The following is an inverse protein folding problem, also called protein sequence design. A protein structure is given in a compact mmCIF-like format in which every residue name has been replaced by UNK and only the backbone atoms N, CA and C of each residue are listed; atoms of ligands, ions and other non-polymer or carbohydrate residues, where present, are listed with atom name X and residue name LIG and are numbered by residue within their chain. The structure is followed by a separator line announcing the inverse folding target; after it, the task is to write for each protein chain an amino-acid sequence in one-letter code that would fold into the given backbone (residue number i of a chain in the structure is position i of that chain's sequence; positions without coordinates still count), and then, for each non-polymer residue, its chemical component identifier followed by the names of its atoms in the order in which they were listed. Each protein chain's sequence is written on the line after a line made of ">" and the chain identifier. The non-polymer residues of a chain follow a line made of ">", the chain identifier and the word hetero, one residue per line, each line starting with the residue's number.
data_IF_946482921524
#
_entry.id   IF_946482921524
#
_cell.length_a   1.000
_cell.length_b   1.000
_cell.length_c   1.000
_cell.angle_alpha   90.00
_cell.angle_beta   90.00
_cell.angle_gamma   90.00
#
_symmetry.space_group_name_H-M   'P 1'
#
loop_
_entity.id
_entity.type
_entity.pdbx_description
1 polymer ?
#
# COMPACT_ATOMS: atom_id res chain seq x y z
N UNK A 1 7.84 -11.10 4.19
CA UNK A 1 8.00 -12.46 4.56
C UNK A 1 5.90 -11.98 4.24
N UNK A 2 5.62 -13.40 3.94
CA UNK A 2 3.88 -13.40 3.39
C UNK A 2 3.54 -14.16 4.80
N UNK A 3 2.30 -14.44 5.08
CA UNK A 3 1.94 -15.06 6.45
C UNK A 3 0.47 -15.07 5.79
N UNK A 4 -0.07 -16.49 6.21
CA UNK A 4 -1.05 -17.19 5.69
C UNK A 4 -1.91 -18.45 6.83
N UNK A 5 -2.97 -17.88 7.36
CA UNK A 5 -3.69 -19.27 8.18
C UNK A 5 -2.46 -19.11 9.52
N UNK A 6 -2.18 -18.27 9.80
CA UNK A 6 -0.75 -18.23 10.95
C UNK A 6 0.54 -18.94 10.05
N UNK A 7 0.72 -19.44 9.41
CA UNK A 7 2.06 -20.00 8.60
C UNK A 7 2.63 -18.75 8.11
N UNK A 8 3.78 -19.14 8.16
CA UNK A 8 4.69 -18.55 7.47
C UNK A 8 4.83 -19.04 6.00
N UNK A 9 4.01 -18.87 4.13
CA UNK A 9 4.13 -19.36 3.63
C UNK A 9 4.96 -18.81 2.15
N UNK A 10 5.63 -17.82 2.42
CA UNK A 10 6.59 -17.36 1.89
C UNK A 10 7.82 -16.36 2.20
N UNK A 11 8.96 -16.67 1.94
CA UNK A 11 10.64 -15.94 2.53
C UNK A 11 10.67 -15.62 1.28
N UNK A 12 11.53 -14.28 0.93
CA UNK A 12 12.07 -13.39 0.37
C UNK A 12 12.87 -12.31 1.18
N UNK A 13 14.25 -12.33 0.03
CA UNK A 13 14.88 -11.37 0.48
C UNK A 13 15.31 -10.23 -0.98
N UNK A 14 15.05 -9.17 -0.57
CA UNK A 14 15.02 -7.44 -1.29
C UNK A 14 16.23 -6.80 -0.62
N UNK A 15 17.07 -6.39 -1.78
CA UNK A 15 17.81 -5.65 -1.35
C UNK A 15 17.35 -3.94 -1.63
N UNK A 16 16.38 -4.00 -1.84
CA UNK A 16 15.48 -2.65 -2.42
C UNK A 16 15.06 -1.79 -1.32
N UNK A 17 15.52 -0.84 -1.14
CA UNK A 17 15.19 0.50 -0.28
C UNK A 17 13.69 0.32 0.13
N UNK A 18 13.53 0.78 -0.76
CA UNK A 18 11.81 0.74 -0.83
C UNK A 18 11.02 -0.23 -0.90
N UNK A 19 9.94 -0.83 -0.28
CA UNK A 19 9.07 -2.15 -0.33
C UNK A 19 8.02 -1.98 -1.34
N UNK A 20 8.06 -0.96 -2.05
CA UNK A 20 7.17 -0.82 -3.35
C UNK A 20 7.63 -1.75 -4.26
N UNK A 21 8.94 -1.94 -4.62
CA UNK A 21 9.29 -2.98 -5.63
C UNK A 21 9.33 -4.08 -5.55
N UNK A 22 9.27 -4.67 -4.19
CA UNK A 22 9.46 -5.79 -3.91
C UNK A 22 8.00 -6.38 -3.81
N UNK A 23 6.86 -5.91 -3.93
CA UNK A 23 5.31 -6.72 -3.74
C UNK A 23 5.05 -8.01 -5.11
N UNK A 24 5.82 -7.54 -6.29
CA UNK A 24 5.09 -8.16 -7.53
C UNK A 24 5.98 -9.35 -7.28
N UNK A 25 7.34 -9.02 -7.48
CA UNK A 25 8.62 -10.14 -7.30
C UNK A 25 8.13 -11.29 -6.28
N UNK A 26 7.57 -10.94 -5.41
CA UNK A 26 7.40 -11.39 -4.30
C UNK A 26 6.00 -12.41 -4.51
N UNK A 27 4.88 -11.98 -4.98
CA UNK A 27 3.46 -12.44 -5.35
C UNK A 27 3.97 -13.16 -6.23
N UNK A 28 4.67 -13.07 -7.37
CA UNK A 28 5.00 -14.23 -8.50
C UNK A 28 5.98 -15.14 -7.94
N UNK A 29 6.57 -14.98 -7.28
CA UNK A 29 7.62 -16.11 -6.60
C UNK A 29 6.78 -17.22 -5.90
N UNK A 30 5.68 -16.56 -4.44
CA UNK A 30 4.71 -17.34 -4.28
C UNK A 30 3.65 -18.08 -5.24
N UNK A 31 2.99 -17.70 -6.20
CA UNK A 31 2.45 -18.15 -7.28
C UNK A 31 3.11 -19.27 -7.64
N UNK A 32 4.40 -19.60 -8.03
CA UNK A 32 4.97 -20.42 -8.55
C UNK A 32 5.52 -21.29 -7.83
N UNK A 33 5.61 -21.18 -6.29
CA UNK A 33 5.82 -22.17 -5.72
C UNK A 33 4.51 -22.67 -5.09
N UNK A 34 3.59 -21.93 -4.83
CA UNK A 34 2.22 -22.67 -4.60
C UNK A 34 1.36 -23.05 -5.78
N UNK A 35 1.74 -22.80 -6.99
CA UNK A 35 1.03 -23.35 -8.42
C UNK A 35 -0.62 -22.58 -7.92
N UNK A 36 -0.58 -21.99 -7.15
CA UNK A 36 -1.99 -20.92 -6.94
C UNK A 36 -1.89 -19.74 -6.73
N UNK A 37 -2.46 -18.81 -6.99
CA UNK A 37 -2.65 -17.15 -6.72
C UNK A 37 -3.42 -17.24 -5.70
N UNK A 38 -3.14 -15.69 -4.59
CA UNK A 38 -3.72 -15.48 -3.87
C UNK A 38 -4.71 -14.26 -4.53
N UNK A 39 -6.19 -14.73 -4.07
CA UNK A 39 -7.10 -13.88 -4.33
C UNK A 39 -6.76 -12.51 -3.72
N UNK A 40 -7.01 -12.61 -2.63
CA UNK A 40 -6.68 -11.19 -1.45
C UNK A 40 -5.56 -11.41 -0.90
N UNK A 41 -5.07 -9.61 -1.76
CA UNK A 41 -3.39 -9.35 -1.33
C UNK A 41 -3.66 -7.84 -0.16
N UNK A 42 -3.24 -8.16 0.95
CA UNK A 42 -2.98 -7.07 2.32
C UNK A 42 -1.94 -7.15 2.44
N UNK A 43 -1.51 -5.15 1.82
CA UNK A 43 0.05 -4.98 2.62
C UNK A 43 -0.04 -3.67 3.38
N UNK A 44 0.95 -3.16 3.73
CA UNK A 44 1.09 -2.12 4.65
C UNK A 44 1.77 -0.77 3.52
N UNK A 45 1.61 0.37 4.21
CA UNK A 45 1.71 1.68 3.54
C UNK A 45 2.75 1.47 2.65
N UNK A 46 3.60 1.02 2.90
CA UNK A 46 5.27 1.56 2.30
C UNK A 46 5.04 0.25 1.01
N UNK A 47 3.80 -0.49 0.62
CA UNK A 47 3.76 -1.28 -0.97
C UNK A 47 2.65 -0.34 -1.59
N UNK A 48 2.35 1.13 -1.29
CA UNK A 48 1.29 1.82 -2.09
C UNK A 48 2.27 2.42 -3.54
N UNK A 49 2.07 1.98 -4.94
CA UNK A 49 2.30 2.61 -5.70
C UNK A 49 1.33 2.24 -7.21
N UNK A 50 1.64 2.62 -7.81
CA UNK A 50 0.56 2.82 -9.17
C UNK A 50 0.76 1.48 -9.73
N UNK A 51 2.26 1.27 -10.03
CA UNK A 51 2.66 0.11 -10.58
C UNK A 51 1.81 -1.63 -9.55
N UNK A 52 2.00 -1.53 -8.32
CA UNK A 52 1.25 -2.44 -7.60
C UNK A 52 -0.03 -2.64 -7.72
N UNK A 53 -0.91 -1.18 -8.04
CA UNK A 53 -2.53 -1.29 -8.26
C UNK A 53 -2.24 -1.80 -9.56
N UNK A 54 -1.76 -1.44 -10.50
CA UNK A 54 -2.51 -2.26 -12.27
C UNK A 54 -1.71 -3.53 -12.10
N UNK A 55 -0.68 -3.86 -11.49
CA UNK A 55 -0.14 -5.42 -11.30
C UNK A 55 -1.42 -6.02 -10.84
N UNK A 56 -2.02 -5.87 -9.54
CA UNK A 56 -3.03 -6.60 -8.42
C UNK A 56 -4.00 -6.52 -9.79
N UNK A 57 -4.69 -5.03 -10.36
CA UNK A 57 -5.67 -5.12 -11.23
C UNK A 57 -5.65 -6.22 -12.51
N UNK A 58 -4.34 -6.19 -13.17
CA UNK A 58 -4.45 -6.99 -14.42
C UNK A 58 -4.00 -8.58 -14.04
N UNK A 59 -3.52 -8.96 -12.68
CA UNK A 59 -3.65 -10.37 -11.92
C UNK A 59 -5.05 -10.64 -11.60
N UNK A 60 -6.13 -10.39 -11.62
CA UNK A 60 -7.43 -10.48 -10.85
C UNK A 60 -7.34 -10.47 -9.25
N UNK A 61 -6.37 -9.47 -8.79
CA UNK A 61 -6.21 -9.73 -7.21
C UNK A 61 -6.50 -8.39 -6.48
N UNK A 62 -7.60 -9.00 -5.79
CA UNK A 62 -8.38 -8.03 -5.24
C UNK A 62 -7.23 -7.10 -3.92
N UNK A 63 -6.67 -5.93 -4.35
CA UNK A 63 -6.02 -5.23 -3.73
C UNK A 63 -6.93 -4.62 -2.33
N UNK A 64 -5.68 -4.58 -0.80
CA UNK A 64 -5.90 -4.19 0.49
C UNK A 64 -4.88 -3.10 1.12
N UNK A 65 -4.56 -2.72 -0.24
CA UNK A 65 -3.05 -2.38 0.31
C UNK A 65 -4.04 -0.71 0.86
N UNK A 66 -3.10 -0.39 2.24
CA UNK A 66 -3.29 0.91 3.10
C UNK A 66 -3.11 2.10 1.89
N UNK A 67 -3.62 2.99 2.17
CA UNK A 67 -3.16 4.18 1.68
C UNK A 67 -1.81 4.96 2.37
N UNK A 68 -0.58 5.39 1.93
CA UNK A 68 0.38 5.92 2.22
C UNK A 68 -0.18 6.94 3.40
N UNK A 69 -0.72 8.33 3.34
CA UNK A 69 -1.53 9.19 3.55
C UNK A 69 -2.42 8.66 4.64
N UNK A 70 -2.88 7.38 5.13
CA UNK A 70 -4.03 6.82 5.21
C UNK A 70 -3.92 7.40 7.11
N UNK A 71 -3.09 7.39 7.73
CA UNK A 71 -3.33 7.84 9.18
C UNK A 71 -2.81 9.34 9.05
N UNK A 72 -1.56 9.90 8.71
CA UNK A 72 -1.75 11.49 8.38
C UNK A 72 -2.67 12.12 8.09
N UNK A 73 -3.72 12.00 7.41
CA UNK A 73 -4.68 12.16 6.60
C UNK A 73 -5.85 13.01 8.00
N UNK A 74 -5.41 11.84 9.21
CA UNK A 74 -6.55 12.45 10.59
C UNK A 74 -5.56 13.34 11.33
N UNK A 75 -4.55 13.62 10.96
CA UNK A 75 -3.67 14.46 12.10
C UNK A 75 -4.01 16.09 11.28
N UNK A 76 -4.23 16.60 12.83
CA UNK A 76 -4.29 18.52 11.96
C UNK A 76 -3.46 19.02 11.39
N UNK A 77 -2.33 18.48 11.51
CA UNK A 77 -0.72 18.74 10.73
C UNK A 77 -1.27 18.52 9.27
N UNK A 78 -1.39 17.46 8.76
CA UNK A 78 -2.34 17.47 7.46
C UNK A 78 -3.34 18.04 6.72
N UNK A 79 -4.20 18.25 7.69
CA UNK A 79 -5.36 19.11 7.33
C UNK A 79 -5.05 20.83 7.32
N UNK A 80 -4.20 21.29 7.44
CA UNK A 80 -3.81 22.72 7.95
C UNK A 80 -3.03 22.88 6.53
N UNK A 81 -2.69 21.33 5.47
CA UNK A 81 -1.58 21.45 4.14
C UNK A 81 -2.72 22.21 3.28
N UNK A 82 -3.48 23.52 3.59
CA UNK A 82 -3.80 24.33 2.06
C UNK A 82 -3.13 23.66 0.91
N UNK A 83 -2.10 23.62 0.35
CA UNK A 83 -1.12 23.25 -0.85
C UNK A 83 -1.60 21.62 -1.28
N UNK A 84 -2.08 21.22 -0.41
CA UNK A 84 -2.25 19.39 -1.08
C UNK A 84 -3.40 19.40 -2.02
N UNK A 85 -2.92 18.63 -3.06
CA UNK A 85 -4.65 18.24 -3.28
C UNK A 85 -5.74 17.43 -3.35
N UNK A 86 -5.15 16.21 -2.00
CA UNK A 86 -6.02 16.18 -0.90
C UNK A 86 -6.93 16.56 0.00
N UNK A 87 -6.71 18.20 0.12
CA UNK A 87 -7.92 18.68 0.92
C UNK A 87 -7.97 19.90 -0.07
N UNK A 88 -8.23 20.27 -1.44
CA UNK A 88 -8.62 20.83 -1.89
C UNK A 88 -9.95 19.93 -2.60
N UNK A 89 -11.45 20.64 -2.90
CA UNK A 89 -12.44 20.34 -3.02
C UNK A 89 -12.33 20.09 -4.79
N UNK A 90 -13.08 19.46 -5.30
CA UNK A 90 -13.08 19.14 -7.04
C UNK A 90 -14.45 19.00 -7.49
N UNK A 91 -14.64 19.99 -8.57
CA UNK A 91 -15.77 20.30 -9.10
C UNK A 91 -15.86 19.37 -10.20
N UNK A 92 -16.83 18.46 -10.16
CA UNK A 92 -17.13 17.69 -11.50
C UNK A 92 -17.88 18.15 -12.20
N UNK A 93 -18.43 19.16 -12.40
CA UNK A 93 -19.38 19.59 -13.11
C UNK A 93 -18.43 20.49 -14.41
N UNK A 94 -17.46 21.67 -13.60
CA UNK A 94 -16.60 22.20 -14.07
C UNK A 94 -15.44 21.79 -14.65
N UNK A 95 -14.78 20.15 -14.12
CA UNK A 95 -13.57 19.78 -14.10
C UNK A 95 -12.41 20.36 -13.64
N UNK A 96 -12.36 21.05 -12.27
CA UNK A 96 -12.04 22.19 -11.50
C UNK A 96 -11.44 21.73 -9.93
N UNK A 97 -10.08 21.82 -9.72
CA UNK A 97 -9.56 22.06 -7.76
C UNK A 97 -9.75 23.55 -7.81
N UNK A 98 -10.85 23.48 -6.21
CA UNK A 98 -10.85 24.62 -5.78
C UNK A 98 -9.72 24.66 -4.74
N UNK A 99 -9.39 25.93 -4.71
CA UNK A 99 -8.16 26.07 -3.34
C UNK A 99 -9.04 26.44 -2.48
N UNK A 100 -8.13 26.69 -0.99
CA UNK A 100 -8.32 27.34 -0.13
C UNK A 100 -9.10 28.66 -0.06
N UNK A 101 -8.65 29.42 -0.96
CA UNK A 101 -9.21 30.74 -1.14
C UNK A 101 -10.23 30.78 -1.97
N UNK A 102 -10.71 29.68 -2.75
CA UNK A 102 -12.06 29.61 -3.89
C UNK A 102 -11.47 30.20 -5.08
N UNK A 103 -10.28 30.32 -5.18
CA UNK A 103 -9.42 29.90 -6.64
C UNK A 103 -9.94 29.10 -7.61
N UNK A 104 -10.17 28.72 -8.71
CA UNK A 104 -10.36 27.70 -9.11
C UNK A 104 -8.75 26.91 -10.19
N UNK A 105 -9.18 26.16 -10.60
CA UNK A 105 -7.80 25.27 -11.16
C UNK A 105 -8.32 24.48 -12.38
N UNK A 106 -8.12 25.14 -13.13
CA UNK A 106 -9.36 24.26 -14.45
C UNK A 106 -8.03 23.14 -15.25
N UNK A 107 -8.70 22.28 -15.72
CA UNK A 107 -7.50 21.35 -16.45
C UNK A 107 -6.71 22.14 -17.77
N UNK A 108 -5.67 22.02 -18.11
CA UNK A 108 -5.10 22.82 -18.69
C UNK A 108 -4.30 21.65 -19.86
N UNK A 109 -3.85 20.53 -19.43
CA UNK A 109 -3.73 19.29 -20.31
C UNK A 109 -3.71 18.04 -19.76
N UNK A 110 -3.82 17.25 -20.64
CA UNK A 110 -4.06 15.62 -19.99
C UNK A 110 -3.28 14.73 -21.11
N UNK A 111 -2.84 13.92 -20.45
CA UNK A 111 -1.67 12.63 -21.61
C UNK A 111 -2.08 11.43 -20.94
N UNK A 112 -2.42 10.42 -21.67
CA UNK A 112 -2.67 9.31 -21.57
C UNK A 112 -1.45 8.38 -22.48
N UNK A 113 -0.79 7.60 -21.35
CA UNK A 113 -0.19 6.30 -21.67
C UNK A 113 -0.22 5.11 -21.37
N UNK A 114 0.33 4.05 -22.47
CA UNK A 114 0.20 2.94 -21.94
C UNK A 114 1.55 2.29 -20.92
N UNK A 115 1.13 1.93 -20.03
CA UNK A 115 2.00 1.54 -18.96
C UNK A 115 1.41 -0.19 -18.63
N UNK A 116 2.49 -1.59 -18.77
CA UNK A 116 2.18 -2.62 -18.82
C UNK A 116 1.25 -2.90 -19.17
N UNK A 117 0.23 -2.54 -20.81
CA UNK A 117 -0.86 -3.14 -21.15
C UNK A 117 -1.93 -2.56 -20.90
N UNK A 118 -2.16 -1.19 -19.80
CA UNK A 118 -3.07 -0.45 -18.90
C UNK A 118 -3.10 0.68 -19.81
N UNK A 119 -3.91 1.97 -19.69
CA UNK A 119 -4.17 3.05 -19.68
C UNK A 119 -3.78 4.21 -18.76
N UNK A 120 -2.72 4.81 -18.52
CA UNK A 120 -2.50 5.96 -17.35
C UNK A 120 -2.48 6.83 -17.50
N UNK A 121 -3.90 7.46 -17.78
CA UNK A 121 -3.83 9.74 -17.57
C UNK A 121 -3.12 10.22 -16.37
N UNK A 122 -2.55 11.09 -16.89
CA UNK A 122 -2.31 11.86 -15.79
C UNK A 122 -2.67 13.76 -16.36
N UNK A 123 -3.81 14.07 -15.42
CA UNK A 123 -3.73 15.49 -15.98
C UNK A 123 -3.52 16.56 -14.98
N UNK A 124 -3.26 17.93 -16.00
CA UNK A 124 -2.10 18.97 -14.97
C UNK A 124 -3.11 20.14 -14.91
N UNK A 125 -3.70 20.48 -13.64
CA UNK A 125 -4.65 21.27 -13.02
C UNK A 125 -3.97 22.26 -13.08
N UNK A 126 -4.24 23.95 -13.28
CA UNK A 126 -3.55 25.40 -12.77
C UNK A 126 -4.40 26.03 -12.94
N UNK A 127 -4.32 27.10 -11.91
CA UNK A 127 -4.93 28.20 -11.24
C UNK A 127 -4.95 29.14 -12.32
N UNK A 128 -5.35 30.26 -12.62
CA UNK A 128 -5.46 31.09 -13.39
C UNK A 128 -4.64 32.23 -13.18
N UNK A 129 -4.50 32.76 -11.98
CA UNK A 129 -4.10 33.63 -11.42
C UNK A 129 -3.87 33.20 -9.73
N UNK A 130 -2.45 32.99 -9.34
CA UNK A 130 -2.04 33.28 -7.66
C UNK A 130 -1.44 34.42 -7.12
N UNK A 131 -1.10 35.70 -7.92
CA UNK A 131 -0.71 37.08 -7.47
C UNK A 131 -1.32 37.58 -5.89
N UNK A 132 -0.57 38.24 -5.08
CA UNK A 132 -1.35 38.66 -3.97
C UNK A 132 -1.91 37.71 -3.09
N UNK A 133 -2.39 36.09 -3.44
CA UNK A 133 -2.57 35.24 -2.43
C UNK A 133 -1.88 35.08 -1.11
N UNK A 134 -2.57 35.24 0.10
CA UNK A 134 -1.95 35.44 1.40
C UNK A 134 -1.58 33.75 2.14
N UNK A 135 -2.02 32.91 1.48
CA UNK A 135 -1.89 31.58 1.87
C UNK A 135 -0.52 31.30 0.69
N UNK A 136 0.07 31.81 -0.27
CA UNK A 136 0.72 31.41 -1.39
C UNK A 136 1.77 30.58 -0.73
N UNK A 137 2.68 30.82 0.72
CA UNK A 137 3.79 29.96 0.84
C UNK A 137 3.25 29.19 1.41
N UNK A 138 2.69 28.63 1.51
CA UNK A 138 1.46 27.19 2.20
C UNK A 138 1.42 26.20 1.10
N UNK A 139 0.27 27.40 0.07
CA UNK A 139 -0.17 26.86 -0.95
C UNK A 139 0.66 26.28 -2.28
N UNK A 140 1.76 27.10 -2.46
CA UNK A 140 2.01 26.81 -3.83
C UNK A 140 3.87 26.08 -3.51
N UNK A 141 4.35 25.27 -3.99
CA UNK A 141 5.60 24.81 -3.86
C UNK A 141 6.56 25.72 -4.78
N UNK A 142 6.20 26.17 -6.06
CA UNK A 142 6.67 27.22 -6.65
C UNK A 142 7.99 27.94 -6.31
N UNK A 143 8.96 28.23 -6.11
CA UNK A 143 9.57 29.22 -5.36
C UNK A 143 9.04 30.32 -6.76
N UNK A 144 9.42 30.69 -7.70
CA UNK A 144 8.94 31.69 -8.54
C UNK A 144 7.92 32.16 -7.99
N UNK A 145 7.55 34.08 -7.45
CA UNK A 145 6.58 34.28 -7.37
C UNK A 145 4.89 34.59 -8.68
N UNK A 146 5.37 34.97 -9.60
CA UNK A 146 4.57 34.77 -10.79
C UNK A 146 4.09 33.81 -10.84
N UNK A 147 4.12 32.41 -10.62
CA UNK A 147 3.55 31.06 -11.39
C UNK A 147 2.66 30.88 -10.80
N UNK A 148 1.87 30.57 -11.32
CA UNK A 148 0.45 30.10 -10.78
C UNK A 148 0.65 29.03 -10.18
N UNK A 149 -0.51 28.09 -9.00
CA UNK A 149 -0.41 26.63 -8.72
C UNK A 149 -0.63 25.69 -9.66
N UNK A 150 0.38 25.18 -9.98
CA UNK A 150 0.24 23.90 -10.99
C UNK A 150 -0.06 22.15 -10.09
N UNK A 151 -0.93 21.66 -10.31
CA UNK A 151 -1.27 20.14 -10.14
C UNK A 151 -1.00 19.63 -10.83
N UNK A 152 -0.12 18.56 -10.71
CA UNK A 152 0.01 17.08 -11.70
C UNK A 152 -0.85 15.97 -10.74
N UNK A 153 -2.04 15.35 -11.86
CA UNK A 153 -2.66 14.69 -11.59
C UNK A 153 -2.58 13.32 -11.45
N UNK A 154 -1.89 11.79 -11.38
CA UNK A 154 -2.36 11.14 -12.04
C UNK A 154 -3.56 10.45 -11.75
N UNK A 155 -4.41 10.25 -12.39
CA UNK A 155 -5.62 10.12 -12.39
C UNK A 155 -5.92 8.77 -12.10
N UNK A 156 -5.67 7.69 -13.04
CA UNK A 156 -5.20 6.35 -12.55
C UNK A 156 -5.25 5.63 -10.99
N UNK A 157 -3.94 6.71 -10.65
CA UNK A 157 -3.61 6.58 -9.24
C UNK A 157 -4.19 6.51 -8.39
N UNK A 158 -5.34 7.62 -8.87
CA UNK A 158 -6.04 8.10 -7.55
C UNK A 158 -7.56 7.24 -7.75
N UNK A 159 -7.62 7.37 -8.84
CA UNK A 159 -8.90 5.92 -8.96
C UNK A 159 -8.79 4.60 -8.51
N UNK A 160 -7.29 4.08 -8.72
CA UNK A 160 -7.00 2.73 -7.93
C UNK A 160 -6.69 2.48 -6.38
N UNK A 161 -6.26 3.98 -6.32
CA UNK A 161 -6.18 4.28 -4.35
C UNK A 161 -7.55 4.67 -3.81
N UNK A 162 -8.52 4.67 -4.41
CA UNK A 162 -9.96 5.18 -4.22
C UNK A 162 -10.88 4.02 -4.18
N UNK A 163 -10.60 2.95 -5.44
CA UNK A 163 -10.65 1.58 -5.12
C UNK A 163 -10.22 1.10 -3.76
N UNK A 164 -9.42 1.26 -3.99
CA UNK A 164 -8.04 0.32 -2.58
C UNK A 164 -8.49 1.05 -1.06
N UNK A 165 -9.19 2.16 -1.02
CA UNK A 165 -9.35 3.27 0.25
C UNK A 165 -10.77 2.12 0.34
N UNK A 166 -11.62 2.25 -0.35
CA UNK A 166 -13.09 1.71 -0.17
C UNK A 166 -13.22 0.11 0.04
N UNK A 167 -12.41 -0.51 -0.59
CA UNK A 167 -12.14 -2.16 -0.12
C UNK A 167 -11.59 -2.38 1.23
N UNK A 168 -10.25 -1.62 2.13
CA UNK A 168 -9.95 -1.34 2.96
C UNK A 168 -10.78 -0.87 4.11
N UNK A 169 -11.80 0.29 4.18
CA UNK A 169 -13.22 0.03 4.68
C UNK A 169 -14.33 -0.84 4.67
N UNK A 170 -14.43 -1.52 4.40
CA UNK A 170 -15.04 -2.74 3.94
C UNK A 170 -15.34 -3.83 5.32
N UNK A 171 -16.27 -3.89 5.98
CA UNK A 171 -15.97 -5.53 6.80
C UNK A 171 -14.82 -6.03 6.85
N UNK A 172 -14.96 -6.72 5.55
CA UNK A 172 -13.91 -7.64 4.84
C UNK A 172 -12.42 -7.33 5.20
N UNK A 173 -12.17 -6.23 4.34
CA UNK A 173 -10.80 -5.19 4.47
C UNK A 173 -10.47 -4.77 5.64
N UNK A 174 -11.15 -4.49 6.49
CA UNK A 174 -11.02 -4.25 8.05
C UNK A 174 -10.26 -5.76 9.07
N UNK A 175 -11.36 -7.05 9.29
CA UNK A 175 -10.91 -7.47 9.22
C UNK A 175 -9.68 -8.46 8.67
N UNK A 176 -9.24 -8.41 7.42
CA UNK A 176 -8.31 -9.07 6.85
C UNK A 176 -7.21 -7.63 7.41
N UNK A 177 -7.10 -6.58 7.04
CA UNK A 177 -5.75 -6.19 7.99
C UNK A 177 -5.48 -6.36 9.54
N UNK A 178 -6.67 -6.55 10.34
CA UNK A 178 -6.05 -6.86 11.34
C UNK A 178 -5.85 -8.05 11.79
N UNK A 179 -6.25 -8.99 10.87
CA UNK A 179 -5.92 -10.41 10.50
C UNK A 179 -4.03 -10.30 9.94
N UNK A 180 -3.78 -9.41 9.15
CA UNK A 180 -2.46 -9.25 9.02
C UNK A 180 -1.79 -8.95 9.52
N UNK A 181 -1.92 -7.93 10.57
CA UNK A 181 -1.35 -6.97 12.09
C UNK A 181 -1.04 -8.07 13.03
N UNK A 182 -2.18 -8.97 13.17
CA UNK A 182 -1.72 -10.19 14.53
C UNK A 182 -0.96 -11.29 13.68
N UNK A 183 -1.47 -11.93 12.69
CA UNK A 183 -0.65 -12.89 12.57
C UNK A 183 1.24 -12.12 11.25
N UNK A 184 1.47 -11.33 10.92
CA UNK A 184 2.76 -11.05 10.66
C UNK A 184 3.53 -10.51 11.95
N UNK A 185 2.67 -9.60 12.88
CA UNK A 185 3.57 -9.20 14.00
C UNK A 185 3.95 -10.62 15.04
N UNK A 186 3.18 -11.30 15.45
CA UNK A 186 2.90 -12.41 16.05
C UNK A 186 3.93 -13.48 15.48
N UNK A 187 4.16 -13.37 14.19
CA UNK A 187 5.13 -14.27 13.89
C UNK A 187 6.78 -13.55 13.93
N UNK A 188 6.76 -12.24 13.69
CA UNK A 188 7.73 -11.39 14.11
C UNK A 188 8.39 -11.36 15.55
N UNK A 189 7.36 -11.66 16.26
CA UNK A 189 7.52 -11.29 17.88
C UNK A 189 7.96 -12.76 18.47
N UNK A 190 7.35 -13.52 17.92
CA UNK A 190 7.94 -15.16 18.26
C UNK A 190 9.36 -15.23 17.95
N UNK A 191 9.51 -15.03 16.45
CA UNK A 191 10.80 -15.38 16.32
C UNK A 191 11.66 -14.28 16.98
N UNK A 192 11.69 -13.24 17.47
CA UNK A 192 12.91 -12.42 18.29
C UNK A 192 12.55 -12.61 19.42
N UNK A 193 11.32 -13.02 19.99
CA UNK A 193 11.54 -13.30 21.80
C UNK A 193 11.45 -14.95 22.11
N UNK A 194 11.12 -15.84 21.47
CA UNK A 194 10.81 -17.03 21.71
C UNK A 194 12.15 -18.23 21.52
N UNK A 195 12.29 -17.59 19.96
CA UNK A 195 13.51 -18.08 18.97
C UNK A 195 14.56 -17.78 19.34
N UNK A 196 14.98 -16.88 20.45
CA UNK A 196 15.90 -15.89 20.47
C UNK A 196 16.73 -14.86 19.26
N UNK A 197 15.70 -15.02 18.36
CA UNK A 197 16.59 -14.39 16.64
C UNK A 197 16.52 -12.72 17.35
N UNK A 198 17.99 -12.47 17.35
CA UNK A 198 18.85 -11.39 16.95
C UNK A 198 19.12 -10.43 15.96
N UNK A 199 19.75 -11.21 14.97
CA UNK A 199 20.85 -11.23 13.63
C UNK A 199 20.91 -12.15 13.28
N UNK A 200 21.22 -11.98 11.80
CA UNK A 200 21.40 -13.42 11.34
C UNK A 200 23.30 -13.81 11.74
N UNK A 201 23.23 -15.00 11.50
CA UNK A 201 24.74 -15.87 11.57
C UNK A 201 25.72 -15.54 10.23
N UNK A 202 24.97 -15.62 9.40
CA UNK A 202 25.83 -15.46 7.97
C UNK A 202 25.55 -13.96 7.17
N UNK A 203 26.60 -14.22 6.53
CA UNK A 203 26.15 -12.97 5.40
C UNK A 203 25.93 -13.50 3.73
N UNK A 204 25.97 -12.75 2.89
CA UNK A 204 25.75 -13.11 1.66
C UNK A 204 24.07 -13.67 1.17
N UNK A 205 23.33 -12.81 0.37
CA UNK A 205 21.84 -13.57 0.14
C UNK A 205 21.09 -14.82 0.13
N UNK A 206 22.20 -15.71 -0.30
CA UNK A 206 22.04 -17.23 -0.29
C UNK A 206 22.00 -17.52 1.47
N UNK A 207 22.84 -17.28 1.80
CA UNK A 207 23.25 -17.95 3.38
C UNK A 207 21.94 -17.14 4.48
N UNK A 208 21.68 -15.73 3.96
CA UNK A 208 21.07 -15.45 4.80
C UNK A 208 19.45 -15.63 4.74
N UNK A 209 19.35 -16.30 3.29
CA UNK A 209 17.87 -16.57 3.05
C UNK A 209 17.88 -18.10 3.58
N UNK A 210 18.54 -19.05 3.58
CA UNK A 210 18.69 -20.31 3.92
C UNK A 210 18.26 -20.14 5.48
N UNK A 211 19.03 -19.43 6.57
CA UNK A 211 18.52 -18.64 8.11
C UNK A 211 17.32 -18.76 8.00
N UNK A 212 16.95 -17.72 7.46
CA UNK A 212 15.46 -17.47 7.78
C UNK A 212 14.49 -18.43 6.72
N UNK A 213 14.58 -19.48 6.28
CA UNK A 213 14.02 -20.81 5.86
C UNK A 213 13.85 -21.66 6.81
N UNK A 214 15.34 -21.52 7.80
CA UNK A 214 15.33 -22.65 8.84
C UNK A 214 14.71 -22.21 10.34
N UNK A 215 14.25 -20.77 10.14
CA UNK A 215 13.46 -20.15 11.12
C UNK A 215 11.92 -20.21 10.85
N UNK A 216 11.45 -20.01 9.50
CA UNK A 216 10.29 -19.94 8.92
C UNK A 216 10.00 -21.63 9.07
N UNK A 217 10.49 -22.39 9.14
CA UNK A 217 10.30 -24.04 8.85
C UNK A 217 10.26 -24.21 10.63
N UNK A 218 11.14 -24.08 11.50
CA UNK A 218 10.68 -24.15 12.58
C UNK A 218 8.90 -23.46 13.21
N UNK A 219 8.99 -22.28 12.73
CA UNK A 219 8.05 -21.41 13.35
C UNK A 219 6.81 -22.30 12.35
N UNK A 220 6.81 -22.52 11.69
CA UNK A 220 5.81 -23.35 11.21
C UNK A 220 5.27 -24.85 11.66
N UNK A 221 6.73 -25.51 12.22
CA UNK A 221 6.25 -26.76 13.12
C UNK A 221 5.80 -26.84 14.19
N UNK A 222 6.62 -25.62 15.28
CA UNK A 222 5.99 -24.99 16.41
C UNK A 222 4.07 -24.38 16.43
N UNK A 223 3.54 -24.11 14.96
CA UNK A 223 2.58 -23.50 14.97
C UNK A 223 1.67 -24.78 14.79
N UNK A 224 2.28 -25.44 13.70
CA UNK A 224 1.20 -26.72 13.51
C UNK A 224 0.90 -27.63 14.80
N UNK A 225 2.00 -27.66 15.30
CA UNK A 225 2.47 -28.87 16.71
C UNK A 225 0.82 -27.89 17.73
N UNK A 226 1.52 -26.71 17.94
CA UNK A 226 -0.24 -25.59 18.51
C UNK A 226 -1.21 -25.75 18.12
N UNK A 227 -1.66 -26.13 16.41
CA UNK A 227 -3.21 -25.97 16.48
C UNK A 227 -3.60 -27.25 16.64
N UNK A 228 -2.55 -28.52 16.65
CA UNK A 228 -3.09 -29.74 16.86
C UNK A 228 -3.67 -29.60 17.86
N UNK A 229 -2.75 -29.76 18.82
CA UNK A 229 -2.72 -29.61 20.33
C UNK A 229 -4.37 -29.19 20.67
N UNK A 230 -4.68 -28.10 20.03
CA UNK A 230 -5.66 -27.13 20.39
C UNK A 230 -6.79 -27.42 19.49
N UNK A 231 -7.10 -28.36 18.39
CA UNK A 231 -7.59 -28.62 18.00
C UNK A 231 -8.71 -27.99 17.00
N UNK A 232 -7.32 -27.13 16.16
CA UNK A 232 -7.68 -25.68 15.23
C UNK A 232 -6.59 -25.89 14.20
N UNK A 233 -6.75 -27.39 13.56
CA UNK A 233 -5.66 -26.80 12.09
C UNK A 233 -6.72 -26.39 10.94
N UNK A 234 -7.93 -27.32 11.12
CA UNK A 234 -8.98 -26.34 10.07
C UNK A 234 -9.16 -24.59 10.39
N UNK A 235 -8.80 -24.22 11.03
CA UNK A 235 -9.40 -22.95 11.37
C UNK A 235 -8.35 -21.77 10.12
N UNK A 236 -8.74 -21.05 9.28
CA UNK A 236 -8.22 -19.95 9.09
C UNK A 236 -8.68 -19.15 9.31
N UNK A 237 -7.39 -17.91 10.12
CA UNK A 237 -7.68 -16.57 10.83
C UNK A 237 -8.89 -15.69 9.58
N UNK A 238 -8.95 -15.45 8.76
CA UNK A 238 -9.74 -14.81 7.77
C UNK A 238 -10.81 -15.18 7.87
N UNK A 239 -11.03 -16.10 7.85
CA UNK A 239 -12.80 -16.92 7.94
C UNK A 239 -13.20 -16.90 9.16
N UNK A 240 -12.51 -16.66 10.37
CA UNK A 240 -13.07 -16.12 11.26
C UNK A 240 -14.43 -15.66 11.74
N UNK A 241 -14.48 -14.61 10.60
CA UNK A 241 -15.88 -13.63 10.47
C UNK A 241 -16.85 -13.94 9.61
N UNK A 242 -17.01 -15.04 9.35
CA UNK A 242 -17.99 -15.93 8.48
C UNK A 242 -19.03 -16.66 9.05
N UNK A 243 -19.18 -16.68 10.74
CA UNK A 243 -19.92 -17.96 11.50
C UNK A 243 -20.69 -16.56 12.47
#
# INVERSE_FOLDING_TARGET
>A
MGVNSEYITGIELFFDRNDVRTLQPFLKKLEQFHQVRYEEVVADAGYESLENYLYLDSTGQICYIKPTNYEQRRSKKFKKQVGRVENMEYDQEEDCFICAQGRRLFLRRECTEVQDGQLVSTAWYCCENCDGCPCRSQCCRAKDPTKPKEIALKKTFWEKRATATENITTPRGIHLRLCRSIQAEGAFALLKNDFGFRRFLTTGKANVRTEMFFLALAFNLKKLWMKREHGRLQTRVSEKMTA
#
